data_IF_625154568662
#
_entry.id   IF_625154568662
#
_cell.length_a   1.000
_cell.length_b   1.000
_cell.length_c   1.000
_cell.angle_alpha   90.00
_cell.angle_beta   90.00
_cell.angle_gamma   90.00
#
_symmetry.space_group_name_H-M   'P 1'
#
loop_
_entity.id
_entity.type
_entity.pdbx_description
1 polymer ?
#
# COMPACT_ATOMS: atom_id res chain seq x y z
N UNK A 1 7.54 -2.16 20.76
CA UNK A 1 8.74 -2.54 19.75
C UNK A 1 10.19 -1.94 20.53
N UNK A 2 10.24 -0.46 20.93
CA UNK A 2 11.47 0.01 21.04
C UNK A 2 10.94 -0.40 22.53
N UNK A 3 10.71 -0.58 23.45
CA UNK A 3 10.66 -0.85 24.72
C UNK A 3 11.27 -2.29 25.05
N UNK A 4 11.28 -3.04 23.93
CA UNK A 4 11.81 -4.20 23.64
C UNK A 4 13.13 -4.43 23.55
N UNK A 5 13.92 -3.41 22.75
CA UNK A 5 14.93 -3.26 22.26
C UNK A 5 15.85 -2.59 22.85
N UNK A 6 15.12 -2.59 24.14
CA UNK A 6 15.87 -0.98 24.88
C UNK A 6 16.47 0.46 24.11
N UNK A 7 15.90 1.12 23.23
CA UNK A 7 15.67 2.24 22.25
C UNK A 7 14.96 3.29 21.94
N UNK A 8 15.24 4.34 21.63
CA UNK A 8 14.19 5.95 21.62
C UNK A 8 13.65 5.34 20.54
N UNK A 9 12.15 5.73 20.67
CA UNK A 9 11.08 5.29 20.10
C UNK A 9 11.73 6.20 18.79
N UNK A 10 11.95 6.88 18.22
CA UNK A 10 12.66 7.85 16.88
C UNK A 10 13.34 7.06 16.08
N UNK A 11 14.17 6.50 16.99
CA UNK A 11 15.33 5.70 16.37
C UNK A 11 14.50 4.05 15.74
N UNK A 12 13.61 3.46 16.45
CA UNK A 12 12.37 3.01 15.35
C UNK A 12 11.72 3.56 14.66
N UNK A 13 11.52 4.71 14.68
CA UNK A 13 10.65 5.26 13.64
C UNK A 13 11.49 5.26 12.39
N UNK A 14 12.39 5.60 11.87
CA UNK A 14 13.87 5.85 11.11
C UNK A 14 14.21 5.24 10.50
N UNK A 15 14.19 3.89 11.21
CA UNK A 15 14.83 2.79 10.79
C UNK A 15 13.01 2.10 9.84
N UNK A 16 12.26 1.88 10.50
CA UNK A 16 10.95 1.46 9.68
C UNK A 16 10.99 2.55 8.99
N UNK A 17 11.20 3.60 8.78
CA UNK A 17 10.91 4.55 7.63
C UNK A 17 11.84 4.38 6.26
N UNK A 18 13.06 4.33 6.59
CA UNK A 18 14.33 3.42 5.64
C UNK A 18 14.13 2.13 5.59
N UNK A 19 13.61 1.31 6.05
CA UNK A 19 13.13 -0.11 5.47
C UNK A 19 11.95 0.04 4.59
N UNK A 20 11.17 0.80 4.95
CA UNK A 20 10.07 1.26 4.01
C UNK A 20 10.38 1.30 2.51
N UNK A 21 11.52 2.36 2.72
CA UNK A 21 11.80 2.85 1.03
C UNK A 21 12.62 2.08 0.81
N UNK A 22 13.63 1.05 1.24
CA UNK A 22 14.32 0.23 0.30
C UNK A 22 13.30 -0.93 -0.10
N UNK A 23 12.09 -1.35 0.74
CA UNK A 23 11.46 -2.03 0.45
C UNK A 23 10.76 -1.73 -1.09
N UNK A 24 9.79 -0.84 -1.12
CA UNK A 24 9.69 0.18 -2.24
C UNK A 24 10.48 -0.14 -3.32
N UNK A 25 11.79 0.39 -3.05
CA UNK A 25 13.04 0.57 -3.97
C UNK A 25 12.60 -1.43 -4.64
N UNK A 26 13.08 -2.22 -3.36
CA UNK A 26 13.09 -3.64 -4.02
C UNK A 26 12.35 -3.46 -5.06
N UNK A 27 11.02 -3.66 -4.28
CA UNK A 27 9.49 -4.32 -5.15
C UNK A 27 9.74 -3.71 -6.75
N UNK A 28 9.86 -1.86 -7.23
CA UNK A 28 10.08 -1.61 -7.91
C UNK A 28 11.26 -2.35 -8.78
N UNK A 29 12.01 -2.83 -8.62
CA UNK A 29 13.04 -3.01 -9.52
C UNK A 29 13.36 -4.70 -9.68
N UNK A 30 12.89 -5.11 -8.84
CA UNK A 30 12.60 -7.17 -8.46
C UNK A 30 10.99 -7.37 -9.39
N UNK A 31 10.13 -6.50 -9.13
CA UNK A 31 8.70 -6.74 -9.75
C UNK A 31 8.52 -6.47 -11.22
N UNK A 32 8.88 -6.69 -11.98
CA UNK A 32 9.17 -6.33 -13.49
C UNK A 32 8.43 -7.47 -14.29
N UNK A 33 7.82 -7.48 -15.84
CA UNK A 33 7.39 -7.96 -16.91
C UNK A 33 6.67 -9.45 -16.02
N UNK A 34 6.25 -9.69 -15.47
CA UNK A 34 5.50 -10.59 -14.39
C UNK A 34 4.22 -11.33 -15.41
N UNK A 35 4.70 -12.44 -16.02
CA UNK A 35 3.37 -12.67 -16.29
C UNK A 35 2.50 -13.76 -15.48
N UNK A 36 0.65 -13.14 -15.58
CA UNK A 36 0.00 -13.51 -14.46
C UNK A 36 -1.19 -13.74 -15.73
N UNK A 37 -1.78 -14.63 -15.43
CA UNK A 37 -3.03 -14.89 -15.94
C UNK A 37 -4.17 -14.56 -15.33
N UNK A 38 -4.55 -14.06 -14.29
CA UNK A 38 -5.30 -13.91 -13.16
C UNK A 38 -5.27 -13.31 -11.80
N UNK A 39 -5.28 -12.15 -12.18
CA UNK A 39 -4.75 -11.13 -10.77
C UNK A 39 -6.00 -10.47 -10.21
N UNK A 40 -5.85 -10.80 -8.68
CA UNK A 40 -6.82 -10.37 -7.91
C UNK A 40 -6.73 -8.76 -7.43
N UNK A 41 -7.35 -8.29 -8.15
CA UNK A 41 -7.69 -6.91 -6.88
C UNK A 41 -7.95 -6.67 -5.74
N UNK A 42 -7.56 -6.21 -4.94
CA UNK A 42 -8.49 -6.06 -3.35
C UNK A 42 -7.60 -4.48 -2.57
N UNK A 43 -8.77 -4.47 -1.93
CA UNK A 43 -8.97 -2.89 -1.09
C UNK A 43 -8.77 -3.10 0.48
N UNK A 44 -7.83 -2.97 1.14
CA UNK A 44 -7.94 -2.91 2.54
C UNK A 44 -7.90 -1.70 3.12
N UNK A 45 -8.84 -2.01 3.98
CA UNK A 45 -9.04 -0.41 5.00
C UNK A 45 -8.35 -0.44 6.11
N UNK A 46 -7.45 0.70 5.89
CA UNK A 46 -7.13 1.27 7.50
C UNK A 46 -7.37 2.83 8.01
N UNK A 47 -6.77 3.26 8.91
CA UNK A 47 -6.43 4.67 9.04
C UNK A 47 -5.49 5.11 9.66
N UNK A 48 -5.35 6.59 9.35
CA UNK A 48 -3.59 7.66 9.71
C UNK A 48 -4.58 8.67 11.28
N UNK A 49 -4.30 8.72 12.07
CA UNK A 49 -4.30 9.15 13.56
C UNK A 49 -5.89 9.05 13.90
N UNK A 50 -6.65 8.80 13.62
CA UNK A 50 -8.20 8.66 13.47
C UNK A 50 -9.01 8.41 12.51
N UNK A 51 -9.86 7.29 12.89
CA UNK A 51 -11.35 6.83 11.97
C UNK A 51 -11.89 8.47 11.11
N UNK A 52 -12.10 8.04 9.96
CA UNK A 52 -12.62 9.38 9.31
C UNK A 52 -14.33 9.84 9.94
N UNK A 53 -15.07 9.45 11.08
CA UNK A 53 -16.03 9.92 11.49
C UNK A 53 -15.86 10.57 13.12
N UNK A 54 -14.41 9.87 13.47
CA UNK A 54 -14.04 10.90 14.87
C UNK A 54 -13.07 12.14 14.24
N UNK A 55 -12.36 12.44 13.10
CA UNK A 55 -11.59 13.41 12.69
C UNK A 55 -12.66 14.67 13.53
N UNK A 56 -13.59 14.93 13.15
CA UNK A 56 -14.20 16.31 13.54
C UNK A 56 -13.72 16.64 14.94
N UNK A 57 -13.51 15.68 15.77
CA UNK A 57 -13.51 15.69 17.30
C UNK A 57 -12.38 15.83 17.97
N UNK A 58 -11.01 15.21 16.72
CA UNK A 58 -9.95 14.99 16.98
C UNK A 58 -8.81 16.24 17.29
N UNK A 59 -8.41 16.23 18.45
CA UNK A 59 -7.52 17.57 18.99
C UNK A 59 -6.37 17.28 17.83
N UNK A 60 -6.22 18.48 16.91
CA UNK A 60 -4.86 18.71 16.40
C UNK A 60 -5.25 17.81 15.29
N UNK A 61 -5.91 17.61 14.78
CA UNK A 61 -6.06 16.49 13.28
C UNK A 61 -4.77 16.86 12.24
N UNK A 62 -4.06 16.25 11.70
CA UNK A 62 -3.41 16.25 10.86
C UNK A 62 -4.55 16.63 9.77
N UNK A 63 -3.73 16.96 7.87
CA UNK A 63 -4.73 17.14 7.14
C UNK A 63 -5.16 15.60 6.65
N UNK A 64 -4.11 14.92 6.24
CA UNK A 64 -4.03 13.59 5.88
C UNK A 64 -4.93 13.01 6.95
N UNK A 65 -5.26 13.12 8.08
CA UNK A 65 -6.07 12.17 9.56
C UNK A 65 -7.82 11.74 8.89
N UNK A 66 -7.51 10.43 8.91
CA UNK A 66 -8.98 9.70 8.46
C UNK A 66 -8.71 8.40 7.77
N UNK A 67 -9.63 8.28 7.22
CA UNK A 67 -10.01 6.31 6.53
C UNK A 67 -8.56 6.78 5.01
N UNK A 68 -8.11 5.45 4.82
CA UNK A 68 -6.87 5.10 3.84
C UNK A 68 -7.07 3.94 3.53
N UNK A 69 -6.85 3.56 2.48
CA UNK A 69 -7.20 2.05 1.39
C UNK A 69 -5.78 1.99 1.02
N UNK A 70 -5.68 0.52 0.99
CA UNK A 70 -4.45 0.20 0.48
C UNK A 70 -4.98 -1.08 -0.55
N UNK A 71 -4.42 -0.35 -2.04
CA UNK A 71 -4.90 -1.05 -3.05
C UNK A 71 -4.03 -1.87 -3.27
N UNK A 72 -3.96 -3.29 -3.57
CA UNK A 72 -3.48 -4.41 -4.19
C UNK A 72 -4.01 -5.26 -5.11
N UNK A 73 -2.60 -5.59 -5.67
CA UNK A 73 -2.72 -6.46 -7.21
C UNK A 73 -2.27 -7.73 -7.03
N UNK A 74 -2.60 -8.77 -6.85
CA UNK A 74 -1.99 -10.12 -6.32
C UNK A 74 -2.02 -11.31 -7.59
N UNK A 75 -0.98 -11.91 -7.83
CA UNK A 75 -1.15 -12.95 -8.91
C UNK A 75 -1.72 -14.16 -8.15
N UNK A 76 -3.23 -14.87 -8.62
CA UNK A 76 -3.57 -15.62 -8.25
C UNK A 76 -2.78 -17.09 -7.84
N UNK A 77 -2.44 -17.50 -8.09
CA UNK A 77 -1.40 -18.49 -8.67
C UNK A 77 -0.27 -18.94 -7.69
N UNK A 78 0.86 -17.76 -7.87
CA UNK A 78 2.04 -17.78 -7.37
C UNK A 78 1.84 -16.58 -5.96
N UNK A 79 0.59 -16.10 -5.51
CA UNK A 79 0.85 -15.18 -4.61
C UNK A 79 1.23 -14.06 -4.65
N UNK A 80 2.39 -13.66 -5.40
CA UNK A 80 2.85 -12.96 -5.79
C UNK A 80 2.14 -11.49 -6.11
N UNK A 81 2.94 -10.51 -4.97
CA UNK A 81 2.30 -9.06 -4.77
C UNK A 81 2.67 -8.35 -6.40
N UNK A 82 2.01 -7.90 -7.28
CA UNK A 82 2.49 -7.15 -8.37
C UNK A 82 2.56 -5.89 -8.26
N UNK A 83 1.74 -5.24 -8.02
CA UNK A 83 1.67 -3.52 -7.46
C UNK A 83 1.05 -3.87 -6.25
N UNK A 84 1.24 -2.82 -5.58
CA UNK A 84 0.18 -1.90 -4.22
C UNK A 84 0.03 -0.35 -4.55
N UNK A 85 -0.99 0.50 -3.77
CA UNK A 85 -0.65 2.03 -3.36
C UNK A 85 -1.91 2.21 -2.46
N UNK A 86 -1.54 3.04 -2.16
CA UNK A 86 -2.03 3.49 -1.16
C UNK A 86 -2.84 5.22 -1.00
N UNK A 87 -3.77 5.19 -1.47
CA UNK A 87 -4.74 6.18 -1.20
C UNK A 87 -6.24 6.02 -0.67
N UNK A 88 -7.04 7.21 -1.26
CA UNK A 88 -8.46 7.00 -0.71
C UNK A 88 -9.32 5.84 -1.71
N UNK A 89 -10.33 5.81 -1.06
CA UNK A 89 -11.71 5.24 -1.82
C UNK A 89 -11.82 5.04 -3.28
N UNK A 90 -11.13 6.12 -3.95
CA UNK A 90 -11.91 6.55 -5.48
C UNK A 90 -11.53 5.67 -6.25
N UNK A 91 -12.23 5.83 -7.39
CA UNK A 91 -11.90 5.11 -8.72
C UNK A 91 -10.31 5.90 -9.42
N UNK A 92 -9.82 6.80 -8.83
CA UNK A 92 -8.80 7.44 -9.40
C UNK A 92 -7.63 6.76 -8.39
N UNK A 93 -7.80 6.12 -7.10
CA UNK A 93 -7.02 5.40 -6.80
C UNK A 93 -6.12 4.14 -7.74
N UNK A 94 -7.54 3.77 -7.58
CA UNK A 94 -8.03 2.35 -8.38
C UNK A 94 -7.38 2.32 -9.68
N UNK A 95 -7.26 3.17 -10.69
CA UNK A 95 -7.22 3.68 -11.49
C UNK A 95 -5.37 3.75 -12.28
N UNK A 96 -4.80 4.01 -10.84
CA UNK A 96 -3.34 4.23 -10.45
C UNK A 96 -2.77 3.06 -10.57
N UNK A 97 -3.74 1.79 -9.66
CA UNK A 97 -3.32 0.72 -9.37
C UNK A 97 -3.12 0.29 -10.58
N UNK A 98 -4.03 0.41 -11.74
CA UNK A 98 -4.09 -0.21 -13.33
C UNK A 98 -2.88 -0.26 -13.97
N UNK A 99 -2.77 1.20 -13.81
CA UNK A 99 -1.77 1.81 -14.58
C UNK A 99 -0.44 0.98 -14.31
N UNK A 100 -0.04 1.24 -12.90
CA UNK A 100 1.28 0.37 -12.26
C UNK A 100 1.14 -0.84 -12.80
N UNK A 101 0.13 -1.56 -13.51
CA UNK A 101 0.09 -3.00 -13.45
C UNK A 101 0.27 -3.30 -14.68
N UNK A 102 -0.18 -2.08 -15.59
CA UNK A 102 0.47 -2.44 -16.95
C UNK A 102 1.69 -2.30 -17.10
N UNK A 103 2.62 -2.39 -16.62
CA UNK A 103 4.36 -2.02 -16.72
C UNK A 103 4.39 -3.46 -16.27
N UNK A 104 4.01 -4.62 -15.99
CA UNK A 104 3.57 -6.11 -15.94
C UNK A 104 3.41 -6.55 -17.15
N UNK A 105 3.60 -7.84 -17.86
CA UNK A 105 3.29 -7.86 -18.94
C UNK A 105 2.03 -9.25 -18.56
N UNK A 106 1.05 -8.43 -18.50
CA UNK A 106 -0.09 -9.59 -17.57
C UNK A 106 -1.15 -9.11 -18.55
N UNK A 107 -1.23 -10.99 -19.53
CA UNK A 107 -1.64 -10.87 -20.46
C UNK A 107 -3.84 -10.39 -19.83
N UNK A 108 -4.05 -9.12 -20.12
CA UNK A 108 -5.24 -8.50 -20.44
C UNK A 108 -6.61 -9.24 -19.87
N UNK A 109 -6.57 -9.80 -18.32
CA UNK A 109 -8.36 -10.11 -17.97
C UNK A 109 -7.91 -9.94 -16.70
N UNK A 110 -7.79 -8.30 -16.48
CA UNK A 110 -8.53 -8.02 -14.55
C UNK A 110 -10.28 -7.74 -15.12
N UNK A 111 -10.67 -9.08 -14.34
CA UNK A 111 -11.77 -8.78 -13.86
C UNK A 111 -12.17 -8.06 -12.26
N UNK A 112 -12.60 -7.40 -12.43
CA UNK A 112 -13.18 -6.33 -10.94
C UNK A 112 -14.51 -7.02 -11.02
#
# INVERSE_FOLDING_TARGET
TSRIADVSKNAVTKLLEDAGKACAKFHDENIKGVEAKHVQADEIWAFCYAKARNVEGAKAAPEDAGDIWTWTAMDRDSKLMISYTVGDRSQGTALTLRRLQTRSRAMSTMLC
#
